data_IF_237967725830
#
_entry.id   IF_237967725830
#
_cell.length_a   1.000
_cell.length_b   1.000
_cell.length_c   1.000
_cell.angle_alpha   90.00
_cell.angle_beta   90.00
_cell.angle_gamma   90.00
#
_symmetry.space_group_name_H-M   'P 1'
#
loop_
_entity.id
_entity.type
_entity.pdbx_description
1 polymer ?
#
# COMPACT_ATOMS: atom_id res chain seq x y z
N UNK A 1 -20.02 4.25 3.25
CA UNK A 1 -21.46 3.93 3.56
C UNK A 1 -21.32 2.45 4.26
N UNK A 2 -21.30 2.33 5.61
CA UNK A 2 -21.20 1.21 6.46
C UNK A 2 -22.95 0.37 5.70
N UNK A 3 -23.09 -0.74 4.79
CA UNK A 3 -24.44 -0.86 5.13
C UNK A 3 -24.49 -2.10 6.23
N UNK A 4 -26.10 -1.50 6.74
CA UNK A 4 -26.44 -2.48 8.17
C UNK A 4 -26.57 -3.53 7.90
N UNK A 5 -25.33 -4.60 8.45
CA UNK A 5 -25.90 -5.59 8.51
C UNK A 5 -26.55 -5.95 9.90
N UNK A 6 -27.53 -6.69 9.78
CA UNK A 6 -28.50 -7.37 11.34
C UNK A 6 -26.89 -7.65 12.07
N UNK A 7 -26.80 -6.65 13.14
CA UNK A 7 -25.86 -7.17 14.59
C UNK A 7 -26.23 -8.27 15.33
N UNK A 8 -26.63 -9.45 14.64
CA UNK A 8 -26.45 -10.57 15.02
C UNK A 8 -25.42 -11.25 14.01
N UNK A 9 -25.52 -11.41 12.48
CA UNK A 9 -24.44 -11.96 12.04
C UNK A 9 -22.92 -11.25 12.05
N UNK A 10 -22.78 -10.08 12.78
CA UNK A 10 -21.29 -9.28 13.10
C UNK A 10 -21.29 -9.95 14.58
N UNK A 11 -22.41 -10.19 15.45
CA UNK A 11 -22.26 -10.30 16.68
C UNK A 11 -21.58 -11.75 16.80
N UNK A 12 -22.18 -13.14 15.70
CA UNK A 12 -21.72 -14.03 15.72
C UNK A 12 -20.38 -14.51 15.21
N UNK A 13 -20.32 -13.61 14.13
CA UNK A 13 -18.60 -13.09 13.70
C UNK A 13 -17.19 -13.14 14.42
N UNK A 14 -18.04 -12.31 15.72
CA UNK A 14 -17.12 -11.35 16.26
C UNK A 14 -17.10 -12.67 18.06
N UNK A 15 -17.55 -13.57 17.70
CA UNK A 15 -17.73 -14.79 19.17
C UNK A 15 -16.56 -15.62 18.43
N UNK A 16 -16.92 -16.36 17.23
CA UNK A 16 -16.15 -16.75 16.68
C UNK A 16 -14.50 -16.30 16.32
N UNK A 17 -14.26 -15.55 16.06
CA UNK A 17 -12.67 -14.67 16.16
C UNK A 17 -12.23 -14.32 17.33
N UNK A 18 -13.06 -14.19 18.19
CA UNK A 18 -12.94 -13.55 19.77
C UNK A 18 -12.34 -15.13 20.66
N UNK A 19 -13.15 -16.18 20.05
CA UNK A 19 -12.86 -17.31 20.66
C UNK A 19 -10.94 -17.81 20.15
N UNK A 20 -10.69 -17.44 19.23
CA UNK A 20 -9.47 -17.97 18.29
C UNK A 20 -8.15 -17.61 19.18
N UNK A 21 -7.34 -18.44 19.28
CA UNK A 21 -5.71 -18.65 20.13
C UNK A 21 -5.35 -17.12 19.25
N UNK A 22 -4.30 -16.74 20.18
CA UNK A 22 -3.76 -15.42 19.48
C UNK A 22 -2.78 -15.61 17.99
N UNK A 23 -1.99 -17.08 18.05
CA UNK A 23 -1.79 -17.37 17.06
C UNK A 23 -2.60 -16.75 15.49
N UNK A 24 -3.68 -17.98 15.56
CA UNK A 24 -4.58 -17.75 14.44
C UNK A 24 -5.45 -16.63 14.52
N UNK A 25 -5.68 -15.85 15.30
CA UNK A 25 -5.56 -13.96 15.21
C UNK A 25 -4.54 -14.13 14.35
N UNK A 26 -3.72 -13.77 14.73
CA UNK A 26 -2.07 -13.04 14.06
C UNK A 26 -2.28 -13.32 12.49
N UNK A 27 -3.00 -14.37 12.43
CA UNK A 27 -3.21 -15.04 10.61
C UNK A 27 -4.14 -13.84 10.02
N UNK A 28 -5.08 -13.95 10.46
CA UNK A 28 -6.24 -12.83 10.23
C UNK A 28 -5.67 -11.76 9.98
N UNK A 29 -4.89 -10.93 10.71
CA UNK A 29 -4.80 -9.37 11.23
C UNK A 29 -4.01 -9.47 9.51
N UNK A 30 -2.70 -10.18 9.30
CA UNK A 30 -2.40 -10.00 8.14
C UNK A 30 -3.00 -10.50 6.98
N UNK A 31 -3.78 -11.42 6.77
CA UNK A 31 -4.44 -11.52 5.67
C UNK A 31 -5.36 -10.58 5.60
N UNK A 32 -5.92 -10.01 6.55
CA UNK A 32 -6.95 -8.95 6.32
C UNK A 32 -6.43 -7.50 5.65
N UNK A 33 -5.06 -7.18 6.15
CA UNK A 33 -4.59 -6.14 5.53
C UNK A 33 -3.71 -6.14 4.58
N UNK A 34 -3.40 -7.41 3.92
CA UNK A 34 -2.67 -7.80 2.69
C UNK A 34 -3.54 -7.91 1.58
N UNK A 35 -5.11 -8.21 1.89
CA UNK A 35 -6.18 -8.08 0.98
C UNK A 35 -6.31 -9.53 0.21
N UNK A 36 -6.14 -10.09 -1.02
CA UNK A 36 -6.76 -10.85 -1.71
C UNK A 36 -5.39 -11.72 -1.99
N UNK A 37 -5.83 -13.18 -1.93
CA UNK A 37 -4.62 -14.22 -3.10
C UNK A 37 -3.14 -13.87 -2.34
N UNK A 38 -3.86 -14.11 -0.88
CA UNK A 38 -2.57 -13.78 0.53
C UNK A 38 -1.50 -15.08 1.06
N UNK A 39 -0.29 -15.31 -0.09
CA UNK A 39 0.14 -16.56 0.00
C UNK A 39 0.96 -17.03 1.30
N UNK A 40 1.26 -18.42 1.75
CA UNK A 40 1.50 -18.59 3.09
C UNK A 40 2.77 -17.79 3.42
N UNK A 41 3.94 -17.87 2.38
CA UNK A 41 5.58 -17.20 2.55
C UNK A 41 5.37 -15.62 3.02
N UNK A 42 4.05 -14.67 2.59
CA UNK A 42 4.18 -13.17 2.41
C UNK A 42 3.88 -13.09 4.71
N UNK A 43 2.90 -14.02 4.54
CA UNK A 43 1.99 -14.50 6.10
C UNK A 43 3.55 -14.62 7.32
N UNK A 44 4.22 -15.80 6.72
CA UNK A 44 5.15 -16.11 7.60
C UNK A 44 6.22 -15.00 7.97
N UNK A 45 6.68 -14.35 6.38
CA UNK A 45 7.73 -12.97 6.44
C UNK A 45 7.17 -11.93 7.20
N UNK A 46 6.17 -11.02 6.83
CA UNK A 46 5.39 -9.91 7.39
C UNK A 46 4.77 -10.41 9.22
N UNK A 47 4.52 -11.46 9.46
CA UNK A 47 4.54 -12.26 10.83
C UNK A 47 5.26 -11.34 12.02
N UNK A 48 4.83 -10.77 13.09
CA UNK A 48 6.00 -10.39 14.16
C UNK A 48 6.70 -11.95 14.73
N UNK A 49 5.42 -12.34 15.22
CA UNK A 49 6.61 -13.39 15.74
C UNK A 49 6.22 -14.26 14.71
N UNK A 50 7.52 -15.53 14.59
CA UNK A 50 7.91 -16.24 13.56
C UNK A 50 6.83 -17.64 13.32
N UNK A 51 6.90 -18.23 12.80
CA UNK A 51 5.56 -18.92 12.64
C UNK A 51 6.59 -20.51 11.95
N UNK A 52 6.93 -21.15 12.45
CA UNK A 52 7.90 -22.56 10.98
C UNK A 52 6.08 -22.77 10.56
N UNK A 53 6.88 -23.52 9.65
CA UNK A 53 6.08 -23.65 8.11
C UNK A 53 5.55 -24.36 8.71
N UNK A 54 5.02 -25.58 9.48
CA UNK A 54 4.22 -26.57 10.14
C UNK A 54 2.74 -26.11 10.69
N UNK A 55 3.69 -25.22 11.75
CA UNK A 55 2.66 -24.06 12.52
C UNK A 55 1.87 -23.16 11.14
N UNK A 56 2.61 -22.68 10.96
CA UNK A 56 1.61 -22.16 9.78
C UNK A 56 0.55 -22.38 8.53
N UNK A 57 1.14 -23.53 8.64
CA UNK A 57 -0.26 -24.31 7.64
C UNK A 57 -1.18 -24.85 8.32
N UNK A 58 -1.06 -24.98 9.92
CA UNK A 58 -1.63 -25.96 10.79
C UNK A 58 -2.95 -24.58 10.95
N UNK A 59 -2.06 -23.04 10.86
CA UNK A 59 -3.22 -22.38 11.41
C UNK A 59 -3.94 -21.91 10.32
N UNK A 60 -3.23 -21.82 9.09
CA UNK A 60 -4.40 -21.76 7.96
C UNK A 60 -5.50 -22.58 7.76
N UNK A 61 -4.93 -24.02 7.84
CA UNK A 61 -5.93 -25.33 7.78
C UNK A 61 -7.08 -25.34 8.59
N UNK A 62 -7.05 -24.74 9.85
CA UNK A 62 -7.78 -24.39 10.63
C UNK A 62 -8.57 -22.88 10.59
N UNK A 63 -8.07 -22.15 10.04
CA UNK A 63 -9.07 -20.92 9.86
C UNK A 63 -9.76 -21.18 8.24
N UNK A 64 -9.51 -22.29 7.77
CA UNK A 64 -10.24 -22.29 6.39
C UNK A 64 -11.12 -23.41 6.95
N UNK A 65 -11.28 -24.20 7.94
CA UNK A 65 -12.05 -25.84 8.63
C UNK A 65 -13.02 -24.76 9.59
N UNK A 66 -12.58 -23.80 9.80
CA UNK A 66 -14.16 -22.37 10.74
C UNK A 66 -15.06 -21.80 9.69
N UNK A 67 -14.13 -22.06 7.89
CA UNK A 67 -14.95 -21.05 6.98
C UNK A 67 -14.74 -19.65 6.98
N UNK A 68 -13.84 -19.15 8.00
CA UNK A 68 -13.56 -17.61 8.09
C UNK A 68 -12.39 -17.55 6.45
N UNK A 69 -11.62 -18.26 6.38
CA UNK A 69 -11.00 -18.04 5.03
C UNK A 69 -11.01 -19.35 4.22
N UNK A 70 -10.61 -19.07 2.74
CA UNK A 70 -10.76 -19.73 1.87
C UNK A 70 -9.79 -19.65 0.87
N UNK A 71 -9.11 -21.10 0.44
CA UNK A 71 -7.50 -21.54 -0.42
C UNK A 71 -8.68 -20.82 -1.77
N UNK A 72 -8.10 -19.49 -2.51
CA UNK A 72 -7.75 -19.01 -3.70
C UNK A 72 -7.40 -20.00 -4.77
N UNK A 73 -7.39 -20.45 -5.89
CA UNK A 73 -7.02 -21.05 -7.42
C UNK A 73 -5.18 -20.91 -7.40
N UNK A 74 -4.86 -19.76 -6.76
CA UNK A 74 -3.21 -19.35 -7.28
C UNK A 74 -2.99 -19.80 -5.69
N UNK A 75 -3.14 -20.52 -5.22
CA UNK A 75 -3.06 -21.20 -3.98
C UNK A 75 -2.71 -20.22 -3.03
N UNK A 76 -2.88 -18.90 -2.99
CA UNK A 76 -3.01 -18.00 -2.04
C UNK A 76 -4.46 -17.84 -1.04
N UNK A 77 -4.47 -17.57 0.17
CA UNK A 77 -5.44 -17.32 1.32
C UNK A 77 -6.27 -16.03 1.23
N UNK A 78 -8.24 -15.68 1.27
CA UNK A 78 -8.22 -14.87 1.56
C UNK A 78 -9.58 -15.23 1.97
N UNK A 79 -10.06 -13.54 2.79
CA UNK A 79 -11.19 -14.28 3.53
C UNK A 79 -12.62 -14.54 2.63
N UNK A 80 -13.48 -15.41 3.48
CA UNK A 80 -14.84 -15.73 2.19
C UNK A 80 -15.64 -14.81 2.15
N UNK A 81 -15.70 -13.90 3.77
CA UNK A 81 -16.58 -12.66 3.62
C UNK A 81 -15.69 -11.56 3.39
N UNK A 82 -15.79 -10.54 2.52
CA UNK A 82 -15.15 -9.20 2.87
C UNK A 82 -15.77 -8.72 3.77
N UNK A 83 -16.90 -8.67 4.80
CA UNK A 83 -17.98 -8.06 6.24
C UNK A 83 -16.83 -9.23 6.76
N UNK A 84 -16.33 -10.48 6.97
CA UNK A 84 -15.35 -10.90 7.90
C UNK A 84 -13.98 -9.95 8.05
N UNK A 85 -13.35 -9.58 7.12
CA UNK A 85 -12.62 -8.61 6.96
C UNK A 85 -12.18 -7.40 7.50
N UNK A 86 -13.62 -6.69 6.86
CA UNK A 86 -13.62 -5.32 8.01
C UNK A 86 -14.02 -5.51 9.47
N UNK A 87 -14.62 -6.28 9.78
CA UNK A 87 -14.42 -6.65 11.22
C UNK A 87 -12.95 -6.87 11.66
N UNK A 88 -12.37 -7.75 10.87
CA UNK A 88 -10.79 -7.59 11.41
C UNK A 88 -9.86 -6.41 11.53
N UNK A 89 -10.25 -6.34 10.78
CA UNK A 89 -9.69 -4.38 10.42
C UNK A 89 -10.43 -3.60 11.40
N UNK A 90 -11.22 -3.65 11.66
CA UNK A 90 -11.85 -2.72 12.58
C UNK A 90 -11.27 -3.12 14.14
N UNK A 91 -10.43 -4.16 14.23
CA UNK A 91 -9.99 -4.81 15.42
C UNK A 91 -8.56 -4.33 15.81
N UNK A 92 -7.97 -4.48 14.45
CA UNK A 92 -6.69 -3.50 14.61
C UNK A 92 -6.32 -1.89 14.80
N UNK A 93 -5.59 -2.04 16.30
CA UNK A 93 -4.92 -0.74 16.86
C UNK A 93 -4.43 0.03 15.48
N UNK A 94 -4.34 1.05 15.62
CA UNK A 94 -3.86 2.19 14.87
C UNK A 94 -2.61 2.07 14.78
N UNK A 95 -1.35 1.40 15.70
CA UNK A 95 -0.04 1.11 15.68
C UNK A 95 0.00 -0.30 14.70
N UNK A 96 -0.90 -1.39 15.15
CA UNK A 96 -0.86 -1.85 14.43
C UNK A 96 -1.08 -2.25 12.53
N UNK A 97 -2.12 -1.66 12.52
CA UNK A 97 -2.49 -1.46 10.87
C UNK A 97 -0.75 -0.60 10.19
N UNK A 98 -0.49 -0.25 10.98
CA UNK A 98 0.59 1.02 10.26
C UNK A 98 1.72 -0.20 10.54
N UNK A 99 2.08 -0.75 11.30
CA UNK A 99 3.07 -1.78 11.12
C UNK A 99 3.06 -2.70 10.08
N UNK A 100 1.70 -3.35 9.76
CA UNK A 100 1.27 -4.58 8.99
C UNK A 100 1.68 -3.73 7.64
N UNK A 101 0.83 -2.66 7.47
CA UNK A 101 1.01 -2.39 5.82
C UNK A 101 2.51 -1.98 5.68
N UNK A 102 3.22 -1.56 6.68
CA UNK A 102 4.42 -0.76 6.27
C UNK A 102 5.30 -2.48 6.06
N UNK A 103 5.18 -3.71 6.76
CA UNK A 103 6.07 -5.02 6.46
C UNK A 103 5.24 -5.60 5.06
N UNK A 104 4.06 -5.62 4.85
CA UNK A 104 3.33 -5.73 3.56
C UNK A 104 4.35 -5.26 2.27
N UNK A 105 4.64 -3.76 2.33
CA UNK A 105 4.93 -3.13 1.52
C UNK A 105 6.52 -3.46 1.14
N UNK A 106 6.97 -3.15 2.11
CA UNK A 106 8.66 -3.83 2.46
C UNK A 106 8.92 -5.32 1.74
N UNK A 107 7.82 -6.34 2.06
CA UNK A 107 7.92 -7.44 1.44
C UNK A 107 7.51 -7.74 0.08
N UNK A 108 7.09 -6.95 -0.73
CA UNK A 108 6.73 -6.84 -1.91
C UNK A 108 7.71 -6.06 -2.75
N UNK A 109 8.10 -5.15 -2.24
CA UNK A 109 9.14 -4.88 -2.60
C UNK A 109 10.92 -5.42 -2.93
N UNK A 110 10.78 -6.05 -1.70
CA UNK A 110 11.95 -6.57 -1.44
C UNK A 110 12.09 -8.24 -2.45
N UNK A 111 11.00 -8.70 -2.80
CA UNK A 111 10.95 -9.98 -3.27
C UNK A 111 10.40 -9.44 -4.93
N UNK A 112 10.49 -8.06 -5.28
CA UNK A 112 10.75 -7.75 -6.25
C UNK A 112 8.77 -8.46 -7.10
N UNK A 113 7.77 -8.85 -6.25
CA UNK A 113 6.79 -9.46 -7.04
C UNK A 113 5.87 -8.26 -7.35
N UNK A 114 6.08 -8.45 -9.09
CA UNK A 114 5.58 -8.14 -10.36
C UNK A 114 3.62 -8.30 -10.62
N UNK A 115 3.92 -8.94 -9.53
CA UNK A 115 1.85 -8.95 -9.59
C UNK A 115 1.26 -7.76 -9.02
N UNK A 116 2.39 -7.10 -8.13
CA UNK A 116 1.81 -6.38 -7.31
C UNK A 116 1.74 -4.82 -7.96
N UNK A 117 0.72 -4.38 -7.86
CA UNK A 117 0.97 -2.76 -8.53
C UNK A 117 1.65 -1.70 -8.27
N UNK A 118 1.91 -0.95 -8.60
CA UNK A 118 3.04 0.45 -7.53
C UNK A 118 1.84 1.19 -7.03
N UNK A 119 0.76 1.20 -7.56
CA UNK A 119 -0.73 2.01 -6.98
C UNK A 119 -1.25 1.41 -5.87
N UNK A 120 -0.69 0.04 -5.54
CA UNK A 120 -1.42 -1.04 -4.42
C UNK A 120 -0.23 -0.65 -3.42
N UNK A 121 1.32 -0.98 -3.94
CA UNK A 121 2.39 -0.47 -2.72
C UNK A 121 2.02 0.92 -1.86
N UNK A 122 1.76 2.26 -3.12
CA UNK A 122 1.55 3.31 -2.49
C UNK A 122 0.74 3.45 -1.52
N UNK A 123 -0.76 2.67 -1.94
CA UNK A 123 -1.54 2.31 -0.31
C UNK A 123 -1.37 1.91 0.79
N UNK A 124 -0.27 0.73 0.43
CA UNK A 124 0.07 0.34 1.54
C UNK A 124 1.30 1.39 2.53
N UNK A 125 1.69 1.74 1.63
CA UNK A 125 2.60 2.94 2.26
C UNK A 125 1.72 4.10 2.83
N UNK A 126 0.87 4.98 2.43
CA UNK A 126 0.17 6.11 2.60
C UNK A 126 -0.54 5.60 4.12
N UNK A 127 -1.10 4.08 4.29
CA UNK A 127 -1.31 3.44 5.35
C UNK A 127 -0.51 3.69 6.63
N UNK A 128 0.79 3.21 6.30
CA UNK A 128 1.82 3.16 7.00
C UNK A 128 2.33 4.42 7.17
N UNK A 129 2.14 5.40 6.88
CA UNK A 129 2.95 6.50 7.21
C UNK A 129 1.84 7.41 7.87
N UNK A 130 0.75 7.75 8.04
CA UNK A 130 -0.51 7.76 8.75
C UNK A 130 -0.28 8.16 10.24
N UNK A 131 0.05 9.55 10.98
CA UNK A 131 -0.12 9.46 12.16
C UNK A 131 -1.85 9.68 13.12
N UNK A 132 -1.76 9.70 13.87
CA UNK A 132 -3.32 10.24 14.26
C UNK A 132 -3.43 11.43 14.81
N UNK A 133 -2.14 12.24 14.79
CA UNK A 133 -1.98 13.75 14.14
C UNK A 133 -0.90 14.39 13.15
N UNK A 134 -0.61 15.10 12.73
CA UNK A 134 0.47 15.35 11.42
C UNK A 134 1.88 15.70 12.01
N UNK A 135 1.93 15.49 13.01
CA UNK A 135 3.58 15.48 14.05
C UNK A 135 4.25 14.03 14.12
N UNK A 136 3.00 12.95 14.25
CA UNK A 136 3.19 11.77 14.16
C UNK A 136 3.60 10.32 12.99
N UNK A 137 3.51 11.55 11.82
CA UNK A 137 3.88 11.00 10.23
C UNK A 137 5.40 9.97 10.39
N UNK A 138 4.83 9.16 9.66
CA UNK A 138 6.48 8.78 9.37
C UNK A 138 6.44 8.58 8.01
N UNK A 139 7.71 9.33 8.09
CA UNK A 139 8.24 10.48 7.20
C UNK A 139 9.12 9.41 5.96
N UNK A 140 9.75 8.27 6.60
CA UNK A 140 10.20 7.45 5.19
C UNK A 140 8.92 6.61 4.28
N UNK A 141 7.67 6.32 5.18
CA UNK A 141 6.55 5.61 4.61
C UNK A 141 6.21 6.43 4.10
N UNK A 142 5.43 7.88 3.75
CA UNK A 142 5.25 9.23 3.24
C UNK A 142 5.96 9.41 2.21
N UNK A 143 7.17 9.17 2.26
CA UNK A 143 8.43 9.42 1.08
C UNK A 143 8.01 8.01 0.48
N UNK A 144 7.69 6.57 0.42
CA UNK A 144 7.79 5.57 -0.01
C UNK A 144 6.36 5.62 -0.72
N UNK A 145 5.45 5.88 -0.39
CA UNK A 145 4.02 6.10 -0.88
C UNK A 145 3.82 7.34 -1.95
N UNK A 146 4.73 8.83 -1.84
CA UNK A 146 4.71 9.41 -2.62
C UNK A 146 5.57 9.01 -4.07
N UNK A 147 6.76 8.24 -3.96
CA UNK A 147 7.29 7.28 -5.03
C UNK A 147 6.67 6.62 -5.87
N UNK A 148 5.63 5.50 -5.10
CA UNK A 148 4.68 4.73 -5.71
C UNK A 148 3.58 5.37 -6.57
N UNK A 149 3.33 6.06 -5.82
CA UNK A 149 2.37 6.84 -6.61
C UNK A 149 2.75 7.72 -7.80
N UNK A 150 3.64 8.29 -8.22
CA UNK A 150 4.43 8.33 -9.14
C UNK A 150 4.94 7.90 -10.13
N UNK A 151 4.90 6.39 -10.04
CA UNK A 151 4.92 5.35 -10.61
C UNK A 151 3.66 4.77 -11.55
N UNK A 152 2.80 4.96 -10.08
CA UNK A 152 1.40 4.54 -10.86
C UNK A 152 0.68 5.54 -11.36
N UNK A 153 1.09 6.62 -11.32
CA UNK A 153 0.71 8.27 -12.57
C UNK A 153 1.66 7.69 -13.46
N UNK A 154 2.71 7.50 -14.08
CA UNK A 154 3.72 6.69 -15.37
C UNK A 154 3.20 5.95 -15.74
N UNK A 155 2.45 4.80 -15.28
CA UNK A 155 1.92 3.43 -15.85
C UNK A 155 1.35 3.94 -16.23
N UNK A 156 -0.44 4.63 -15.62
CA UNK A 156 -1.62 5.00 -15.71
C UNK A 156 -1.53 6.29 -17.29
N UNK A 157 -0.32 6.87 -17.29
CA UNK A 157 -0.32 7.69 -18.70
C UNK A 157 0.27 6.84 -20.08
N UNK A 158 1.24 5.73 -19.42
CA UNK A 158 1.87 5.23 -20.54
C UNK A 158 0.20 4.22 -21.57
N UNK A 159 -0.56 4.03 -19.98
CA UNK A 159 -1.86 3.07 -20.60
C UNK A 159 -2.76 4.07 -21.11
N UNK A 160 -2.48 5.57 -21.33
CA UNK A 160 -3.47 6.54 -21.44
C UNK A 160 -5.22 6.78 -20.68
N UNK A 161 -4.80 6.27 -19.38
CA UNK A 161 -5.53 6.22 -18.13
C UNK A 161 -5.41 7.38 -17.47
N UNK A 162 -5.80 8.98 -18.52
CA UNK A 162 -5.02 10.26 -17.87
C UNK A 162 -6.43 10.60 -16.68
N UNK A 163 -7.14 10.41 -16.48
CA UNK A 163 -7.86 10.33 -14.86
C UNK A 163 -7.15 9.16 -13.54
N UNK A 164 -6.60 8.46 -14.01
CA UNK A 164 -5.79 7.50 -12.84
C UNK A 164 -4.66 8.07 -12.78
N UNK A 165 -4.15 8.71 -13.89
CA UNK A 165 -2.83 9.48 -13.38
C UNK A 165 -2.65 10.54 -12.42
N UNK A 166 -4.16 11.40 -13.37
CA UNK A 166 -4.22 12.65 -12.31
C UNK A 166 -4.81 12.06 -10.65
N UNK A 167 -5.69 11.36 -10.78
CA UNK A 167 -5.65 10.66 -9.13
C UNK A 167 -4.51 10.68 -8.44
N UNK A 168 -3.06 10.07 -9.05
CA UNK A 168 -2.36 9.85 -8.42
C UNK A 168 -1.26 10.64 -7.67
N UNK A 169 -1.74 11.91 -8.75
CA UNK A 169 -0.46 12.46 -8.95
C UNK A 169 -1.31 13.99 -7.89
N UNK A 170 -2.93 14.25 -7.75
CA UNK A 170 -3.16 14.82 -6.32
C UNK A 170 -2.78 13.69 -4.89
N UNK A 171 -2.96 13.03 -5.19
CA UNK A 171 -2.86 12.43 -3.72
C UNK A 171 -1.02 12.48 -3.43
N UNK A 172 -0.13 12.01 -4.58
CA UNK A 172 1.13 12.42 -4.42
C UNK A 172 1.66 14.29 -3.51
N UNK A 173 0.68 14.91 -4.05
CA UNK A 173 0.92 16.72 -3.90
C UNK A 173 0.74 16.45 -2.68
N UNK A 174 -0.95 15.81 -2.24
CA UNK A 174 -1.02 15.85 -0.66
C UNK A 174 0.17 15.26 0.21
N UNK A 175 0.34 14.42 -0.16
CA UNK A 175 1.27 13.31 0.53
C UNK A 175 2.79 14.92 0.75
N UNK A 176 3.48 14.91 -0.61
CA UNK A 176 3.97 15.96 -0.10
C UNK A 176 3.75 17.41 0.56
N UNK A 177 3.09 17.75 0.99
CA UNK A 177 2.46 19.02 1.75
C UNK A 177 2.31 18.66 2.81
N UNK A 178 2.30 17.39 3.44
CA UNK A 178 2.45 16.52 4.75
C UNK A 178 3.53 16.58 5.25
N UNK A 179 4.48 16.84 4.31
CA UNK A 179 6.60 16.37 5.30
C UNK A 179 6.56 17.76 5.79
N UNK A 180 7.28 17.28 6.65
CA UNK A 180 8.03 18.42 7.48
C UNK A 180 9.04 19.24 6.99
N UNK A 181 8.60 20.46 6.96
CA UNK A 181 9.90 21.51 6.20
C UNK A 181 11.42 21.20 5.74
N UNK A 182 12.29 20.63 6.79
CA UNK A 182 13.26 19.93 6.94
C UNK A 182 12.93 18.57 6.21
N UNK A 183 12.24 18.41 5.50
CA UNK A 183 12.37 16.89 4.77
C UNK A 183 12.06 17.52 3.58
N UNK A 184 13.26 17.18 2.50
CA UNK A 184 13.02 17.34 1.40
C UNK A 184 11.85 16.23 0.71
N UNK A 185 11.28 16.68 -0.36
CA UNK A 185 10.27 15.22 -1.04
C UNK A 185 11.31 14.37 -1.88
N UNK A 186 12.49 14.07 -2.06
CA UNK A 186 12.96 13.23 -2.53
C UNK A 186 14.50 13.62 -1.83
N UNK A 187 15.06 12.92 -0.47
CA UNK A 187 15.65 12.31 -0.16
C UNK A 187 15.64 10.96 -0.37
N UNK A 188 15.85 10.43 -1.48
CA UNK A 188 15.73 8.96 -1.68
C UNK A 188 16.40 8.04 -1.09
N UNK A 189 17.46 8.38 0.19
CA UNK A 189 17.89 7.23 0.96
C UNK A 189 17.68 6.88 2.24
N UNK A 190 16.76 7.94 2.63
CA UNK A 190 15.31 8.03 3.54
C UNK A 190 14.02 7.17 3.04
N UNK A 191 13.88 7.78 1.64
CA UNK A 191 12.78 6.82 0.96
C UNK A 191 12.64 5.92 0.61
N UNK A 192 14.03 4.74 0.97
CA UNK A 192 14.19 3.44 0.68
C UNK A 192 14.56 2.67 1.37
N UNK A 193 14.33 3.24 2.92
CA UNK A 193 15.17 2.09 3.67
C UNK A 193 16.14 1.70 3.69
N UNK A 194 17.07 2.16 3.18
CA UNK A 194 18.34 1.74 2.91
C UNK A 194 19.20 1.90 4.35
N UNK A 195 19.06 1.04 5.47
CA UNK A 195 20.24 0.79 6.13
C UNK A 195 21.21 -0.53 5.90
N UNK A 196 22.09 0.08 5.62
CA UNK A 196 23.69 -0.89 4.93
C UNK A 196 23.26 -1.72 4.27
N UNK A 197 23.59 -1.43 2.72
CA UNK A 197 23.94 -2.56 2.24
C UNK A 197 23.44 -3.24 0.59
N UNK A 198 22.27 -1.84 0.26
CA UNK A 198 21.76 -2.01 -0.90
C UNK A 198 21.97 -0.80 -1.81
N UNK A 199 23.43 -0.34 -2.11
CA UNK A 199 23.91 0.70 -3.21
C UNK A 199 23.58 0.18 -4.55
N UNK A 200 23.23 -1.07 -4.46
CA UNK A 200 23.52 -1.26 -6.78
C UNK A 200 21.67 -1.04 -6.69
N UNK A 201 20.66 -1.51 -5.88
CA UNK A 201 19.41 -1.11 -6.22
C UNK A 201 19.13 0.06 -6.32
N UNK A 202 19.97 1.08 -4.85
CA UNK A 202 19.59 2.71 -5.00
C UNK A 202 20.25 3.37 -6.57
N UNK A 203 21.38 3.15 -7.22
CA UNK A 203 21.81 3.45 -8.33
C UNK A 203 20.82 2.76 -9.47
N UNK A 204 20.35 1.82 -9.38
CA UNK A 204 19.31 1.37 -10.76
C UNK A 204 17.61 2.15 -10.30
N UNK A 205 17.47 2.21 -9.29
CA UNK A 205 16.12 3.36 -9.01
C UNK A 205 16.46 4.48 -9.57
N UNK A 206 17.69 5.02 -9.11
CA UNK A 206 17.76 6.36 -9.09
C UNK A 206 18.35 6.96 -10.71
N UNK A 207 18.77 5.86 -11.29
CA UNK A 207 19.09 5.97 -13.28
C UNK A 207 17.65 5.91 -13.79
N UNK A 208 16.75 5.31 -13.13
CA UNK A 208 15.52 5.57 -13.94
C UNK A 208 14.69 6.23 -13.73
N UNK A 209 15.00 7.01 -12.44
CA UNK A 209 14.04 8.01 -12.16
C UNK A 209 14.56 9.20 -12.84
N UNK A 210 15.98 9.47 -13.29
CA UNK A 210 16.72 11.11 -13.80
C UNK A 210 16.09 10.34 -15.17
N UNK A 211 16.22 9.43 -15.68
CA UNK A 211 15.53 9.04 -17.25
C UNK A 211 14.08 9.11 -17.45
N UNK A 212 13.42 8.98 -16.18
CA UNK A 212 11.78 9.53 -16.54
C UNK A 212 11.44 10.70 -15.71
N UNK A 213 11.83 11.12 -14.87
CA UNK A 213 11.12 12.61 -14.92
C UNK A 213 12.03 13.40 -15.40
N UNK A 214 13.32 13.62 -16.31
CA UNK A 214 13.32 14.38 -17.56
C UNK A 214 12.41 14.53 -18.49
N UNK A 215 12.11 13.07 -18.90
CA UNK A 215 11.35 13.18 -19.95
C UNK A 215 9.97 13.52 -19.71
N UNK A 216 9.29 13.06 -18.66
CA UNK A 216 7.91 13.12 -18.13
C UNK A 216 7.49 14.73 -17.20
N UNK A 217 8.50 15.09 -17.12
CA UNK A 217 8.19 16.62 -16.75
C UNK A 217 8.31 17.80 -17.95
N UNK A 218 9.09 17.47 -18.98
CA UNK A 218 9.39 17.75 -20.63
C UNK A 218 8.08 17.64 -21.36
N UNK A 219 7.35 15.86 -20.90
CA UNK A 219 5.71 15.92 -21.86
C UNK A 219 4.78 16.54 -21.28
N UNK A 220 4.96 16.63 -20.21
CA UNK A 220 3.55 17.05 -18.82
C UNK A 220 3.47 18.71 -19.45
N UNK A 221 4.84 19.32 -19.64
CA UNK A 221 4.89 20.69 -19.78
C UNK A 221 4.66 21.13 -21.51
N UNK A 222 4.82 20.16 -22.36
CA UNK A 222 4.29 20.78 -23.38
C UNK A 222 2.99 20.04 -23.71
N UNK A 223 2.12 19.43 -22.43
CA UNK A 223 0.71 19.20 -22.62
C UNK A 223 -0.07 19.96 -21.71
N UNK A 224 0.41 21.00 -21.08
CA UNK A 224 0.10 22.14 -20.47
C UNK A 224 0.15 23.19 -21.49
N UNK A 225 1.32 23.27 -21.90
CA UNK A 225 1.23 24.32 -23.28
C UNK A 225 0.34 24.25 -24.33
N UNK A 226 0.04 22.80 -25.09
CA UNK A 226 -0.89 22.48 -25.95
C UNK A 226 -2.09 22.56 -25.17
N UNK A 227 -2.63 22.98 -24.02
CA UNK A 227 -3.84 23.25 -23.78
C UNK A 227 -4.33 24.38 -23.18
N UNK A 228 -3.20 25.46 -22.81
CA UNK A 228 -3.69 26.76 -22.93
C UNK A 228 -4.89 27.52 -24.14
N UNK A 229 -5.53 28.12 -23.19
CA UNK A 229 -6.18 28.72 -24.44
C UNK A 229 -5.39 29.83 -24.84
N UNK A 230 -5.41 30.94 -26.26
CA UNK A 230 -4.50 31.15 -27.00
C UNK A 230 -4.22 32.88 -26.03
N UNK A 231 -2.81 33.68 -25.94
CA UNK A 231 -2.93 34.77 -25.50
C UNK A 231 -4.06 35.07 -25.70
N UNK A 232 -5.02 36.54 -25.36
CA UNK A 232 -6.24 37.39 -25.46
C UNK A 232 -5.02 38.60 -27.09
N UNK A 233 -6.00 38.71 -28.07
CA UNK A 233 -5.11 39.56 -28.85
C UNK A 233 -5.60 40.88 -28.63
N UNK A 234 -4.39 41.29 -27.76
CA UNK A 234 -4.34 43.13 -27.91
C UNK A 234 -5.00 43.67 -28.83
N UNK A 235 -5.98 43.98 -29.18
CA UNK A 235 -6.81 44.66 -30.50
C UNK A 235 -5.74 46.13 -30.19
N UNK A 236 -4.35 46.38 -30.85
CA UNK A 236 -3.93 47.42 -31.25
C UNK A 236 -5.19 48.88 -31.53
N UNK A 237 -5.14 49.78 -30.39
CA UNK A 237 -5.75 50.85 -30.69
C UNK A 237 -5.24 51.96 -31.76
#
# INVERSE_FOLDING_TARGET
ALHELPDTITGAVLLRIDRLLPSPKLVLKIVAVAGKDVRAQLIADVAPAKFTTEELQYELEYLVSLDILIRDTSHGYCFRHDMVREVVLGFLTFAQKRFLHNRIASYYVDSQDKNVSPATLANHFEEAAKGMDPSELDVPACKRAIWFLKVAAEEAMRANEIDDANKYLARSQVLMQMLPSSSGPFDLESALGLVDGNEKLLRQVLDQFLANSSASLARIQLLVEANLPPPPVERER
#
